data_IF_582633855698
#
_entry.id   IF_582633855698
#
_cell.length_a   1.000
_cell.length_b   1.000
_cell.length_c   1.000
_cell.angle_alpha   90.00
_cell.angle_beta   90.00
_cell.angle_gamma   90.00
#
_symmetry.space_group_name_H-M   'P 1'
#
loop_
_entity.id
_entity.type
_entity.pdbx_description
1 polymer ?
#
# COMPACT_ATOMS: atom_id res chain seq x y z
N UNK A 1 5.18 -45.85 2.30
CA UNK A 1 5.74 -44.46 1.46
C UNK A 1 5.04 -43.19 1.92
N UNK A 2 3.94 -42.63 2.53
CA UNK A 2 3.09 -41.94 2.28
C UNK A 2 3.82 -40.86 2.06
N UNK A 3 2.98 -40.06 0.62
CA UNK A 3 3.22 -38.90 0.10
C UNK A 3 2.72 -37.95 0.88
N UNK A 4 3.17 -37.12 1.93
CA UNK A 4 2.69 -36.08 2.64
C UNK A 4 1.82 -34.84 1.43
N UNK A 5 0.79 -34.85 1.66
CA UNK A 5 0.05 -33.71 0.33
C UNK A 5 0.70 -32.70 0.63
N UNK A 6 0.92 -31.91 -0.60
CA UNK A 6 1.73 -30.42 -0.79
C UNK A 6 0.70 -30.18 0.02
N UNK A 7 0.81 -29.06 1.09
CA UNK A 7 -0.06 -28.17 1.57
C UNK A 7 -0.50 -27.15 0.61
N UNK A 8 -2.19 -27.51 0.07
CA UNK A 8 -3.00 -26.55 -0.34
C UNK A 8 -3.54 -25.22 0.37
N UNK A 9 -2.68 -25.00 1.03
CA UNK A 9 -2.50 -23.44 2.29
C UNK A 9 -1.85 -22.45 1.57
N UNK A 10 -0.90 -22.80 0.84
CA UNK A 10 0.13 -21.67 0.14
C UNK A 10 -0.09 -20.84 -0.73
N UNK A 11 -1.83 -20.90 -1.41
CA UNK A 11 -2.08 -20.00 -2.51
C UNK A 11 -3.27 -19.56 -1.87
N UNK A 12 -3.44 -19.43 -0.23
CA UNK A 12 -4.08 -17.94 -0.37
C UNK A 12 -3.75 -16.69 -0.75
N UNK A 13 -4.46 -16.97 -1.88
CA UNK A 13 -4.20 -15.80 -2.59
C UNK A 13 -4.91 -14.50 -1.69
N UNK A 14 -3.71 -13.92 -1.39
CA UNK A 14 -3.24 -12.57 -0.77
C UNK A 14 -4.64 -11.45 -1.10
N UNK A 15 -5.80 -11.47 -0.58
CA UNK A 15 -6.71 -10.93 -0.89
C UNK A 15 -6.20 -9.28 -1.04
N UNK A 16 -5.72 -8.62 -2.02
CA UNK A 16 -4.87 -7.38 -1.68
C UNK A 16 -5.85 -6.39 -1.66
N UNK A 17 -6.19 -5.70 -0.75
CA UNK A 17 -7.14 -5.03 -0.06
C UNK A 17 -7.09 -3.75 -0.50
N UNK A 18 -7.67 -3.37 -1.70
CA UNK A 18 -7.49 -1.85 -2.43
C UNK A 18 -8.37 -0.76 -1.59
N UNK A 19 -7.75 0.28 -1.20
CA UNK A 19 -8.18 1.45 -0.42
C UNK A 19 -8.84 2.61 -1.13
N UNK A 20 -9.44 3.49 -0.81
CA UNK A 20 -9.39 4.52 -1.60
C UNK A 20 -8.49 5.56 -0.86
N UNK A 21 -8.33 6.63 -1.62
CA UNK A 21 -7.58 7.70 -0.86
C UNK A 21 -8.31 8.02 0.15
N UNK A 22 -8.99 8.39 0.47
CA UNK A 22 -10.36 8.90 1.69
C UNK A 22 -9.94 7.79 2.83
N UNK A 23 -9.53 6.49 2.57
CA UNK A 23 -9.57 5.02 3.42
C UNK A 23 -7.72 5.32 4.02
N UNK A 24 -6.60 5.70 2.87
CA UNK A 24 -5.66 5.82 3.34
C UNK A 24 -5.08 7.01 3.85
N UNK A 25 -5.65 7.74 3.67
CA UNK A 25 -5.26 9.41 4.31
C UNK A 25 -6.18 8.90 5.98
N UNK A 26 -7.30 8.21 5.93
CA UNK A 26 -7.91 8.23 7.73
C UNK A 26 -6.77 7.25 8.30
N UNK A 27 -6.24 6.18 7.46
CA UNK A 27 -5.14 5.14 8.24
C UNK A 27 -3.73 5.76 8.37
N UNK A 28 -3.31 6.59 7.71
CA UNK A 28 -2.24 7.83 7.42
C UNK A 28 -2.50 9.10 8.34
N UNK A 29 -3.29 9.16 9.38
CA UNK A 29 -4.13 10.47 9.96
C UNK A 29 -3.66 11.95 9.56
N UNK A 30 -4.33 11.66 7.90
CA UNK A 30 -3.74 12.85 7.22
C UNK A 30 -4.95 14.08 6.63
N UNK A 31 -4.98 14.69 5.97
CA UNK A 31 -6.40 15.01 5.01
C UNK A 31 -6.59 14.84 3.70
N UNK A 32 -7.03 14.17 3.12
CA UNK A 32 -7.03 13.83 1.75
C UNK A 32 -6.98 14.63 0.94
N UNK A 33 -6.34 16.26 1.06
CA UNK A 33 -6.05 16.89 0.08
C UNK A 33 -4.26 16.98 -0.12
N UNK A 34 -3.90 15.93 1.42
CA UNK A 34 -2.27 15.91 1.20
C UNK A 34 -1.94 14.87 0.37
N UNK A 35 -3.05 14.15 0.54
CA UNK A 35 -2.84 12.57 -0.22
C UNK A 35 -2.35 12.97 -2.11
N UNK A 36 -3.36 13.96 -1.88
CA UNK A 36 -3.92 13.84 -3.42
C UNK A 36 -2.34 15.17 -3.95
N UNK A 37 -1.82 15.75 -2.86
CA UNK A 37 -0.73 16.45 -3.17
C UNK A 37 0.55 15.94 -3.81
N UNK A 38 0.56 14.92 -2.47
CA UNK A 38 1.72 13.63 -2.96
C UNK A 38 1.59 13.21 -4.74
N UNK A 39 0.49 12.96 -4.96
CA UNK A 39 0.83 12.57 -6.21
C UNK A 39 0.89 13.76 -7.21
N UNK A 40 0.66 14.83 -6.62
CA UNK A 40 1.16 16.13 -8.15
C UNK A 40 2.03 16.63 -8.04
N UNK A 41 3.23 16.71 -6.84
CA UNK A 41 4.48 16.90 -6.48
C UNK A 41 5.43 16.65 -7.25
N UNK A 42 6.32 17.19 -7.60
CA UNK A 42 7.79 17.01 -7.81
C UNK A 42 8.74 16.71 -7.49
N UNK A 43 10.10 15.75 -7.11
CA UNK A 43 9.50 14.08 -7.68
C UNK A 43 8.08 13.67 -7.13
N UNK A 44 7.48 13.18 -7.31
CA UNK A 44 6.30 12.07 -7.00
C UNK A 44 6.45 11.68 -5.60
N UNK A 45 5.46 11.72 -4.68
CA UNK A 45 5.65 11.18 -3.55
C UNK A 45 4.80 10.66 -2.79
N UNK A 46 4.36 9.99 -2.21
CA UNK A 46 3.57 8.86 -1.66
C UNK A 46 3.90 7.68 -1.62
N UNK A 47 2.55 6.17 -1.27
CA UNK A 47 3.14 5.00 -1.95
C UNK A 47 2.58 4.69 -2.99
N UNK A 48 2.67 4.19 -3.83
CA UNK A 48 2.05 3.72 -5.70
C UNK A 48 0.72 3.28 -5.33
N UNK A 49 0.31 3.88 -6.53
CA UNK A 49 -0.94 3.94 -7.01
C UNK A 49 -1.53 3.64 -7.93
N UNK A 50 -2.60 2.70 -8.10
CA UNK A 50 -3.87 2.21 -9.02
C UNK A 50 -4.62 3.47 -9.14
N UNK A 51 -4.55 3.90 -10.76
CA UNK A 51 -5.27 4.81 -11.75
C UNK A 51 -6.43 4.11 -12.30
N UNK A 52 -7.71 3.92 -12.05
CA UNK A 52 -8.84 3.64 -12.64
C UNK A 52 -9.32 4.12 -14.03
N UNK A 53 -9.55 5.50 -13.32
CA UNK A 53 -10.07 6.73 -14.19
C UNK A 53 -9.48 7.83 -13.69
N UNK A 54 -9.93 8.93 -14.13
CA UNK A 54 -9.49 10.44 -14.12
C UNK A 54 -9.09 10.43 -12.42
N UNK A 55 -10.63 10.34 -11.94
CA UNK A 55 -11.14 10.43 -10.72
C UNK A 55 -11.00 9.97 -9.84
N UNK A 56 -10.85 8.24 -10.27
CA UNK A 56 -10.61 7.06 -9.09
C UNK A 56 -9.44 6.12 -9.07
N UNK A 57 -8.87 6.74 -7.75
CA UNK A 57 -7.38 6.31 -7.63
C UNK A 57 -7.59 5.73 -6.51
N UNK A 58 -6.62 4.34 -6.40
CA UNK A 58 -6.98 3.26 -5.54
C UNK A 58 -5.57 2.86 -5.25
N UNK A 59 -5.16 2.47 -3.89
CA UNK A 59 -3.91 1.54 -3.66
C UNK A 59 -4.03 0.47 -3.19
N UNK A 60 -3.35 -0.31 -3.04
CA UNK A 60 -3.03 -1.82 -2.72
C UNK A 60 -2.35 -1.67 -1.46
N UNK A 61 -3.49 -2.27 -0.35
CA UNK A 61 -2.74 -2.07 1.22
C UNK A 61 -1.30 -2.63 1.02
N UNK A 62 -0.89 -3.45 0.65
CA UNK A 62 0.59 -4.25 0.52
C UNK A 62 1.63 -3.24 -0.10
N UNK A 63 1.41 -2.43 -0.66
CA UNK A 63 2.45 -1.37 -1.52
C UNK A 63 2.32 0.07 -0.74
N UNK A 64 1.70 0.04 -0.02
CA UNK A 64 1.38 1.46 0.74
C UNK A 64 2.27 0.81 2.43
N UNK A 65 2.04 -0.57 2.56
CA UNK A 65 2.76 -1.06 3.91
C UNK A 65 4.07 -0.67 3.62
N UNK A 66 4.64 -1.35 2.15
CA UNK A 66 6.15 -1.36 1.61
C UNK A 66 6.87 -0.34 1.63
N UNK A 67 6.22 0.99 1.02
CA UNK A 67 6.40 1.97 0.96
C UNK A 67 6.54 3.00 2.15
N UNK A 68 5.81 2.76 3.28
CA UNK A 68 6.36 3.00 4.67
C UNK A 68 7.40 2.31 5.75
N UNK A 69 7.37 0.75 5.01
CA UNK A 69 8.68 -0.24 5.45
C UNK A 69 10.26 1.07 5.02
N UNK A 70 9.93 1.30 3.83
CA UNK A 70 10.86 1.67 2.93
C UNK A 70 11.52 3.30 3.43
N UNK A 71 10.70 3.70 4.33
CA UNK A 71 10.23 4.87 4.92
C UNK A 71 10.69 5.48 6.31
N UNK A 72 10.75 3.86 6.89
CA UNK A 72 11.29 3.78 8.46
C UNK A 72 12.23 4.13 8.62
N UNK A 73 12.68 4.57 9.49
CA UNK A 73 13.95 5.42 10.23
C UNK A 73 14.12 4.23 11.68
N UNK A 74 15.02 3.18 11.75
CA UNK A 74 15.60 3.02 13.42
C UNK A 74 16.51 3.77 13.82
N UNK A 75 16.13 4.15 15.06
CA UNK A 75 17.30 5.28 15.62
C UNK A 75 18.27 4.92 15.99
N UNK A 76 18.22 3.62 15.83
CA UNK A 76 20.03 2.46 16.40
C UNK A 76 20.26 2.56 15.14
N UNK A 77 20.13 3.11 14.17
CA UNK A 77 20.94 2.86 13.14
C UNK A 77 21.45 4.31 11.86
N UNK A 78 21.17 5.55 13.17
CA UNK A 78 21.69 6.38 12.62
C UNK A 78 22.74 7.15 13.39
#
# INVERSE_FOLDING_TARGET
MRLRPINTEAIEAVESELITTEELARMLRVDPSSVRRWRTVRPLQGPPYIQLSERVIMYDIEDVREWLASRRIRPEAA
#
